data_IF_597571192590
#
_entry.id   IF_597571192590
#
_cell.length_a   1.000
_cell.length_b   1.000
_cell.length_c   1.000
_cell.angle_alpha   90.00
_cell.angle_beta   90.00
_cell.angle_gamma   90.00
#
_symmetry.space_group_name_H-M   'P 1'
#
loop_
_entity.id
_entity.type
_entity.pdbx_description
1 polymer ?
#
# COMPACT_ATOMS: atom_id res chain seq x y z
N UNK A 1 -18.50 -5.81 14.31
CA UNK A 1 -16.50 -6.69 13.96
C UNK A 1 -16.47 -6.83 12.47
N UNK A 2 -15.39 -6.38 12.04
CA UNK A 2 -15.18 -6.69 10.80
C UNK A 2 -14.30 -7.80 11.39
N UNK A 3 -14.69 -8.91 10.30
CA UNK A 3 -13.28 -9.23 10.09
C UNK A 3 -11.84 -9.27 9.40
N UNK A 4 -10.55 -9.99 9.96
CA UNK A 4 -9.60 -9.67 9.80
C UNK A 4 -9.54 -9.38 8.28
N UNK A 5 -9.93 -10.39 7.59
CA UNK A 5 -9.69 -10.68 5.81
C UNK A 5 -10.40 -9.35 5.70
N UNK A 6 -11.47 -8.38 5.60
CA UNK A 6 -11.95 -7.21 5.12
C UNK A 6 -10.39 -6.24 5.46
N UNK A 7 -9.48 -6.36 5.93
CA UNK A 7 -8.46 -5.44 6.01
C UNK A 7 -7.35 -5.65 5.01
N UNK A 8 -7.00 -7.39 4.72
CA UNK A 8 -5.85 -6.98 3.91
C UNK A 8 -6.00 -6.57 2.69
N UNK A 9 -7.51 -6.59 1.49
CA UNK A 9 -7.58 -5.85 0.51
C UNK A 9 -7.38 -4.08 0.69
N UNK A 10 -7.55 -3.48 1.74
CA UNK A 10 -7.07 -2.17 1.90
C UNK A 10 -5.53 -2.04 1.97
N UNK A 11 -4.85 -2.71 2.75
CA UNK A 11 -3.65 -2.69 3.22
C UNK A 11 -2.74 -3.08 1.59
N UNK A 12 -3.44 -3.85 1.01
CA UNK A 12 -2.07 -4.18 -0.37
C UNK A 12 -2.66 -2.93 -1.28
N UNK A 13 -3.68 -2.61 -1.60
CA UNK A 13 -3.96 -1.74 -2.09
C UNK A 13 -2.94 -0.13 -1.67
N UNK A 14 -3.21 -0.15 -0.48
CA UNK A 14 -2.30 1.11 0.25
C UNK A 14 -0.63 0.81 0.08
N UNK A 15 -0.38 -0.06 0.09
CA UNK A 15 1.50 -0.31 0.06
C UNK A 15 1.13 -0.39 -1.65
N UNK A 16 0.46 -0.67 -2.69
CA UNK A 16 0.55 -0.43 -3.80
C UNK A 16 0.26 0.78 -4.33
N UNK A 17 -0.58 1.63 -4.13
CA UNK A 17 -0.78 3.17 -4.23
C UNK A 17 0.44 3.75 -3.55
N UNK A 18 1.20 3.26 -2.20
CA UNK A 18 2.58 4.50 -1.55
C UNK A 18 3.48 4.01 -2.97
N UNK A 19 3.54 2.36 -3.59
CA UNK A 19 4.44 2.32 -4.58
C UNK A 19 4.70 3.37 -5.42
N UNK A 20 3.75 3.21 -5.90
CA UNK A 20 3.46 4.32 -7.28
C UNK A 20 3.36 5.38 -6.96
N UNK A 21 3.09 5.89 -5.76
CA UNK A 21 3.29 7.50 -5.96
C UNK A 21 5.01 7.69 -5.57
N UNK A 22 5.49 6.87 -5.07
CA UNK A 22 7.17 7.06 -5.18
C UNK A 22 7.75 6.74 -6.36
N UNK A 23 7.38 6.08 -7.21
CA UNK A 23 8.23 5.52 -8.63
C UNK A 23 7.26 7.38 -8.94
N UNK A 24 6.21 7.73 -9.20
CA UNK A 24 5.99 9.24 -9.78
C UNK A 24 7.02 10.37 -9.29
N UNK A 25 7.02 10.41 -8.07
CA UNK A 25 8.21 11.12 -7.54
C UNK A 25 9.54 11.21 -8.54
N UNK A 26 10.04 9.93 -8.16
CA UNK A 26 10.99 9.61 -8.20
C UNK A 26 11.50 10.29 -9.68
N UNK A 27 10.31 9.90 -10.72
CA UNK A 27 10.62 9.33 -12.31
C UNK A 27 10.54 7.94 -12.87
N UNK A 28 10.09 7.26 -11.66
CA UNK A 28 10.80 5.82 -12.43
C UNK A 28 9.18 4.99 -12.73
N UNK A 29 7.94 5.67 -13.01
CA UNK A 29 6.59 5.74 -12.97
C UNK A 29 6.50 5.00 -14.53
N UNK A 30 6.31 3.74 -14.64
CA UNK A 30 5.82 3.13 -15.69
C UNK A 30 4.28 3.16 -16.11
N UNK A 31 3.99 2.96 -17.27
CA UNK A 31 2.48 2.62 -17.74
C UNK A 31 1.83 1.15 -16.98
N UNK A 32 2.65 0.41 -17.18
CA UNK A 32 2.16 -0.60 -16.03
C UNK A 32 1.89 -0.70 -14.64
N UNK A 33 2.78 0.22 -13.98
CA UNK A 33 2.46 0.73 -12.36
C UNK A 33 0.91 1.55 -12.48
N UNK A 34 0.38 2.03 -13.60
CA UNK A 34 -1.04 2.93 -13.83
C UNK A 34 -1.74 2.07 -13.94
N UNK A 35 -1.71 0.91 -15.01
CA UNK A 35 -2.64 0.10 -15.46
C UNK A 35 -3.06 -0.62 -13.71
N UNK A 36 -1.67 -1.10 -13.21
CA UNK A 36 -1.91 -2.10 -11.79
C UNK A 36 -2.67 -1.37 -10.37
N UNK A 37 -2.08 -0.07 -10.88
CA UNK A 37 -2.83 0.78 -9.72
C UNK A 37 -4.50 1.15 -9.80
N UNK A 38 -5.00 1.19 -11.34
CA UNK A 38 -6.12 1.06 -11.48
C UNK A 38 -6.77 -0.32 -11.76
N UNK A 39 -6.65 -1.04 -12.09
CA UNK A 39 -7.16 -2.71 -11.40
C UNK A 39 -7.23 -2.59 -10.36
N UNK A 40 -6.04 -2.65 -9.30
CA UNK A 40 -5.98 -2.62 -7.89
C UNK A 40 -7.12 -2.21 -7.35
N UNK A 41 -7.34 -0.57 -7.42
CA UNK A 41 -8.85 0.07 -6.45
C UNK A 41 -10.42 -0.52 -7.19
N UNK A 42 -10.05 -1.34 -8.52
CA UNK A 42 -11.10 -1.74 -8.71
C UNK A 42 -11.67 -3.20 -8.66
N UNK A 43 -10.56 -4.17 -7.85
CA UNK A 43 -10.58 -5.48 -7.26
C UNK A 43 -10.45 -5.22 -5.74
N UNK A 44 -9.78 -4.24 -5.36
CA UNK A 44 -9.86 -4.06 -3.57
C UNK A 44 -10.76 -3.32 -2.90
N UNK A 45 -10.93 -2.16 -3.88
CA UNK A 45 -12.08 -1.07 -3.31
C UNK A 45 -13.07 -0.77 -4.38
N UNK A 46 -14.01 -1.61 -4.13
CA UNK A 46 -14.92 -1.64 -5.74
C UNK A 46 -16.15 -0.31 -5.09
N UNK A 47 -16.67 -0.05 -3.73
CA UNK A 47 -17.62 0.71 -3.37
C UNK A 47 -16.84 2.02 -2.76
N UNK A 48 -15.66 1.94 -2.84
CA UNK A 48 -14.96 3.35 -2.42
C UNK A 48 -14.40 4.12 -3.21
N UNK A 49 -15.32 5.44 -3.24
CA UNK A 49 -15.72 6.53 -4.02
C UNK A 49 -14.47 7.47 -3.77
N UNK A 50 -13.78 7.62 -2.37
CA UNK A 50 -12.60 8.30 -2.32
C UNK A 50 -11.55 7.31 -2.99
N UNK A 51 -11.15 6.27 -3.03
CA UNK A 51 -10.40 5.75 -3.29
C UNK A 51 -10.10 6.38 -5.01
N UNK A 52 -11.36 5.28 -5.80
CA UNK A 52 -11.52 5.65 -6.86
C UNK A 52 -10.96 7.37 -7.42
N UNK A 53 -11.45 8.39 -6.74
CA UNK A 53 -11.45 9.64 -7.51
C UNK A 53 -9.97 9.72 -7.37
N UNK A 54 -8.89 9.48 -5.70
CA UNK A 54 -8.01 9.53 -5.87
C UNK A 54 -7.15 9.20 -6.97
N UNK A 55 -6.94 7.63 -7.67
CA UNK A 55 -6.85 7.18 -8.70
C UNK A 55 -6.99 7.85 -9.70
N UNK A 56 -7.93 8.08 -9.69
CA UNK A 56 -8.68 9.27 -11.25
C UNK A 56 -7.74 10.73 -11.43
N UNK A 57 -7.63 11.14 -10.57
CA UNK A 57 -6.91 12.21 -10.04
C UNK A 57 -5.20 12.16 -10.57
N UNK A 58 -5.02 11.08 -10.12
CA UNK A 58 -3.65 10.81 -10.08
C UNK A 58 -3.31 10.53 -11.76
N UNK A 59 -3.92 9.70 -12.08
CA UNK A 59 -4.40 9.06 -13.83
C UNK A 59 -4.15 10.67 -14.64
N UNK A 60 -4.79 11.47 -14.29
CA UNK A 60 -5.66 12.39 -15.02
C UNK A 60 -4.04 13.48 -14.71
N UNK A 61 -3.45 13.64 -13.70
CA UNK A 61 -1.65 14.88 -13.53
C UNK A 61 -1.00 14.14 -13.57
N UNK A 62 -0.63 12.68 -13.36
CA UNK A 62 1.04 12.36 -13.13
C UNK A 62 1.85 12.73 -14.46
N UNK A 63 1.46 12.59 -15.54
CA UNK A 63 2.29 13.35 -16.73
C UNK A 63 2.73 14.84 -16.92
N UNK A 64 1.41 15.32 -16.49
CA UNK A 64 2.08 16.93 -16.17
C UNK A 64 2.73 17.59 -15.06
N UNK A 65 2.35 16.65 -14.25
CA UNK A 65 2.81 17.16 -12.46
C UNK A 65 3.44 16.41 -11.52
N UNK A 66 4.30 14.94 -12.25
CA UNK A 66 4.27 13.58 -11.53
C UNK A 66 4.82 14.01 -10.15
N UNK A 67 5.44 14.70 -9.36
CA UNK A 67 5.88 14.80 -7.86
C UNK A 67 4.72 15.42 -7.63
N UNK A 68 3.88 16.17 -7.81
CA UNK A 68 2.47 16.85 -7.23
C UNK A 68 1.46 15.91 -7.35
N UNK A 69 1.21 15.27 -8.25
CA UNK A 69 0.06 13.91 -8.04
C UNK A 69 0.61 12.74 -7.28
N UNK A 70 2.38 12.38 -7.44
CA UNK A 70 2.30 11.62 -6.49
C UNK A 70 2.13 11.84 -5.00
N UNK A 71 2.12 13.07 -4.54
CA UNK A 71 2.12 13.69 -3.29
C UNK A 71 0.44 13.31 -2.79
N UNK A 72 -0.17 14.21 -4.29
CA UNK A 72 -1.62 13.77 -3.51
C UNK A 72 -2.27 12.48 -3.22
N UNK A 73 -1.55 11.55 -4.39
CA UNK A 73 -2.16 10.34 -3.75
C UNK A 73 -1.66 9.95 -2.93
N UNK A 74 -0.32 9.98 -2.45
CA UNK A 74 -0.29 9.72 -0.93
C UNK A 74 -1.24 10.36 0.13
N UNK A 75 -0.98 11.17 0.43
CA UNK A 75 -1.83 12.10 1.02
C UNK A 75 -3.27 11.44 1.04
N UNK A 76 -4.10 11.42 0.20
CA UNK A 76 -5.26 10.68 0.09
C UNK A 76 -5.20 9.45 0.17
N UNK A 77 -4.30 8.39 0.37
CA UNK A 77 -3.93 6.89 0.81
C UNK A 77 -4.16 7.23 2.53
N UNK A 78 -3.28 8.02 3.08
CA UNK A 78 -2.99 8.02 4.65
C UNK A 78 -4.92 8.55 5.26
N UNK A 79 -5.26 9.54 4.03
CA UNK A 79 -6.78 9.40 4.85
C UNK A 79 -7.60 8.05 4.36
N UNK A 80 -7.61 7.48 3.67
CA UNK A 80 -8.35 6.36 2.60
C UNK A 80 -7.95 5.22 4.11
N UNK A 81 -7.05 5.00 4.95
CA UNK A 81 -6.64 4.43 6.18
C UNK A 81 -5.97 5.31 7.88
N UNK A 82 -7.70 5.74 7.96
CA UNK A 82 -7.45 6.26 9.49
C UNK A 82 -6.89 5.65 10.57
N UNK A 83 -7.04 3.94 10.44
CA UNK A 83 -6.97 3.12 11.68
C UNK A 83 -6.50 1.83 11.03
N UNK A 84 -4.57 1.76 10.93
CA UNK A 84 -3.89 1.29 10.88
C UNK A 84 -3.44 1.23 12.40
N UNK A 85 -4.25 1.04 13.14
CA UNK A 85 -4.08 0.94 15.03
C UNK A 85 -2.08 0.22 14.87
N UNK A 86 -1.49 0.97 15.36
CA UNK A 86 -0.04 0.26 15.78
C UNK A 86 0.22 -0.57 16.69
N UNK A 87 -0.89 -0.58 17.53
CA UNK A 87 -0.86 -1.68 18.17
C UNK A 87 -1.30 -2.86 17.43
N UNK A 88 -2.39 -2.90 16.82
CA UNK A 88 -2.86 -4.04 15.72
C UNK A 88 -1.85 -4.77 14.96
N UNK A 89 -1.05 -3.69 14.57
CA UNK A 89 0.19 -4.45 13.90
C UNK A 89 1.13 -5.02 14.55
N UNK A 90 1.31 -5.06 15.84
CA UNK A 90 2.45 -5.56 16.36
C UNK A 90 1.38 -7.24 17.01
N UNK A 91 0.12 -7.38 16.66
CA UNK A 91 -1.19 -7.98 16.99
C UNK A 91 -0.46 -9.51 15.91
N UNK A 92 -0.62 -8.55 14.43
CA UNK A 92 -0.50 -9.31 13.42
C UNK A 92 1.10 -9.70 13.31
N UNK A 93 1.95 -9.18 13.75
CA UNK A 93 3.21 -9.58 13.77
C UNK A 93 3.51 -10.66 14.83
N UNK A 94 2.55 -10.53 15.49
CA UNK A 94 2.41 -11.91 16.98
C UNK A 94 2.05 -13.12 16.28
N UNK A 95 1.10 -12.88 15.67
CA UNK A 95 0.10 -14.27 14.82
C UNK A 95 1.16 -14.61 14.40
N UNK A 96 2.05 -13.59 13.05
CA UNK A 96 2.84 -14.36 12.69
C UNK A 96 4.02 -15.18 13.71
N UNK A 97 4.40 -14.86 14.49
CA UNK A 97 5.80 -14.58 15.05
C UNK A 97 5.02 -16.43 16.14
N UNK A 98 3.50 -16.71 16.36
CA UNK A 98 3.38 -17.47 16.81
C UNK A 98 3.14 -18.75 15.98
N UNK A 99 3.10 -18.58 14.31
CA UNK A 99 3.37 -19.61 13.36
C UNK A 99 4.64 -20.13 13.16
N UNK A 100 5.24 -20.46 14.38
CA UNK A 100 6.37 -21.75 14.10
C UNK A 100 7.58 -21.25 13.61
N UNK A 101 8.91 -20.58 13.96
CA UNK A 101 10.28 -21.18 13.88
C UNK A 101 10.40 -21.17 12.35
N UNK A 102 9.98 -20.35 11.51
CA UNK A 102 10.43 -20.55 10.91
C UNK A 102 12.35 -19.43 10.63
N UNK A 103 13.01 -20.24 10.46
CA UNK A 103 14.70 -19.87 10.60
C UNK A 103 14.94 -19.46 9.14
N UNK A 104 15.22 -18.15 8.63
CA UNK A 104 15.21 -17.73 7.36
C UNK A 104 16.89 -17.84 7.50
N UNK A 105 17.42 -17.78 6.38
CA UNK A 105 18.54 -18.61 6.54
C UNK A 105 19.84 -17.41 6.80
N UNK A 106 18.80 -16.00 6.83
CA UNK A 106 19.98 -14.63 7.10
C UNK A 106 19.80 -14.33 8.73
N UNK A 107 19.19 -15.43 9.58
CA UNK A 107 18.69 -14.90 10.79
C UNK A 107 20.18 -15.83 11.61
N UNK A 108 20.96 -16.72 10.87
CA UNK A 108 21.88 -17.55 11.42
C UNK A 108 23.58 -16.21 11.15
N UNK A 109 23.23 -15.14 10.96
CA UNK A 109 24.78 -14.21 10.09
C UNK A 109 24.89 -13.40 11.58
N UNK A 110 24.37 -13.32 12.92
CA UNK A 110 24.65 -12.80 14.00
C UNK A 110 25.21 -13.51 14.91
N UNK A 111 26.48 -13.86 14.53
CA UNK A 111 26.88 -14.72 15.67
C UNK A 111 28.80 -14.92 15.57
N UNK A 112 28.94 -14.34 14.31
CA UNK A 112 30.55 -14.31 14.21
C UNK A 112 31.20 -12.93 13.82
N UNK A 113 31.35 -11.82 15.47
CA UNK A 113 32.01 -10.99 15.97
C UNK A 113 32.42 -11.07 16.98
#
# INVERSE_FOLDING_TARGET
MTRADDRIPVVAFGLLATTVALKAKTGHLTKGDICALSASVLAHMPGNVAAHSAVLEFVANHRAAPVAAGTALQDAILELVPEVDPYRAEQVLSDFEGEDQMQFPWQGIRGMV
#
